data_IF_039235751177
#
_entry.id   IF_039235751177
#
_cell.length_a   1.000
_cell.length_b   1.000
_cell.length_c   1.000
_cell.angle_alpha   90.00
_cell.angle_beta   90.00
_cell.angle_gamma   90.00
#
_symmetry.space_group_name_H-M   'P 1'
#
loop_
_entity.id
_entity.type
_entity.pdbx_description
1 polymer ?
#
# COMPACT_ATOMS: atom_id res chain seq x y z
N UNK A 1 -3.12 3.29 2.72
CA UNK A 1 -4.26 2.01 2.42
C UNK A 1 -3.43 0.62 2.16
N UNK A 2 -3.53 -0.40 2.56
CA UNK A 2 -2.55 -1.72 2.36
C UNK A 2 -3.78 -2.94 2.51
N UNK A 3 -3.16 -4.09 1.62
CA UNK A 3 -3.99 -5.23 2.61
C UNK A 3 -2.85 -6.13 3.32
N UNK A 4 -3.35 -6.59 4.00
CA UNK A 4 -2.11 -7.17 5.19
C UNK A 4 -1.10 -6.02 5.22
N UNK A 5 0.11 -6.86 5.17
CA UNK A 5 1.23 -5.98 4.87
C UNK A 5 1.96 -5.05 3.79
N UNK A 6 1.09 -5.64 2.57
CA UNK A 6 1.51 -4.80 1.25
C UNK A 6 0.33 -3.43 0.83
N UNK A 7 1.34 -2.40 0.09
CA UNK A 7 0.60 -1.61 0.36
C UNK A 7 -0.41 -1.13 -1.21
N UNK A 8 -0.97 -0.26 -1.28
CA UNK A 8 -1.51 -0.37 -2.72
C UNK A 8 -1.92 1.37 -3.09
N UNK A 9 -2.05 2.29 -2.14
CA UNK A 9 -1.46 3.65 -2.42
C UNK A 9 -1.12 4.43 -1.36
N UNK A 10 -0.65 5.48 -1.16
CA UNK A 10 -0.49 6.43 -0.89
C UNK A 10 -1.38 7.77 -0.21
N UNK A 11 -1.46 8.19 1.48
CA UNK A 11 -2.22 9.27 1.63
C UNK A 11 -1.63 9.77 2.22
N UNK A 12 -1.75 11.12 1.80
CA UNK A 12 -1.05 12.21 2.70
C UNK A 12 -2.37 13.54 2.61
N UNK A 13 -1.93 14.17 3.91
CA UNK A 13 -2.66 15.42 4.31
C UNK A 13 -1.73 16.36 4.71
N UNK A 14 -2.81 17.84 4.44
CA UNK A 14 -1.83 18.86 5.32
C UNK A 14 -2.75 20.11 5.13
N UNK A 15 -3.01 20.04 6.82
CA UNK A 15 -4.36 21.16 6.60
C UNK A 15 -5.75 20.65 5.78
N UNK A 16 -6.54 21.09 5.32
CA UNK A 16 -7.76 20.63 4.25
C UNK A 16 -7.04 19.96 3.07
N UNK A 17 -5.43 19.70 2.47
CA UNK A 17 -5.34 19.35 1.51
C UNK A 17 -5.11 17.53 1.50
N UNK A 18 -5.61 17.11 0.83
CA UNK A 18 -5.39 15.74 1.05
C UNK A 18 -5.37 15.35 -0.48
N UNK A 19 -4.18 14.50 -0.31
CA UNK A 19 -3.37 14.00 -1.64
C UNK A 19 -3.36 12.15 -1.72
N UNK A 20 -3.66 11.73 -2.89
CA UNK A 20 -3.77 10.28 -2.96
C UNK A 20 -2.74 9.58 -4.00
N UNK A 21 -1.77 9.22 -3.86
CA UNK A 21 -0.47 8.38 -4.65
C UNK A 21 -1.32 7.17 -5.19
N UNK A 22 -1.89 6.29 -5.76
CA UNK A 22 -1.75 4.94 -6.11
C UNK A 22 -0.61 4.75 -6.36
N UNK A 23 -0.08 3.45 -6.10
CA UNK A 23 1.24 2.75 -6.38
C UNK A 23 1.05 2.33 -7.65
N UNK A 24 2.26 1.25 -8.59
CA UNK A 24 1.98 1.07 -9.71
C UNK A 24 1.54 -0.56 -9.02
N UNK A 25 0.58 -0.63 -10.60
CA UNK A 25 0.08 -1.98 -10.77
C UNK A 25 0.63 -3.20 -9.99
N UNK A 26 1.72 -3.65 -10.26
CA UNK A 26 2.38 -4.68 -9.33
C UNK A 26 2.17 -4.92 -8.20
N UNK A 27 1.69 -3.70 -7.16
CA UNK A 27 1.23 -3.76 -5.75
C UNK A 27 -0.09 -5.04 -5.90
N UNK A 28 -0.86 -4.15 -6.83
CA UNK A 28 -2.22 -4.77 -6.87
C UNK A 28 -1.90 -6.32 -6.94
N UNK A 29 -1.24 -6.67 -7.96
CA UNK A 29 -0.99 -7.45 -8.95
C UNK A 29 -0.49 -8.84 -7.47
N UNK A 30 0.36 -8.55 -6.63
CA UNK A 30 0.83 -8.84 -5.49
C UNK A 30 -0.17 -9.18 -4.59
N UNK A 31 -0.69 -8.25 -4.49
CA UNK A 31 -1.89 -8.69 -3.58
C UNK A 31 -3.10 -9.91 -4.40
N UNK A 32 -3.73 -9.55 -5.30
CA UNK A 32 -4.62 -10.69 -5.75
C UNK A 32 -3.90 -12.15 -5.38
N UNK A 33 -2.87 -12.11 -5.86
CA UNK A 33 -1.56 -13.19 -6.04
C UNK A 33 -1.75 -13.82 -4.51
N UNK A 34 -1.19 -13.30 -3.14
CA UNK A 34 -1.26 -13.20 -2.16
C UNK A 34 -2.40 -14.01 -1.42
N UNK A 35 -2.90 -12.88 -1.99
CA UNK A 35 -4.93 -13.46 -1.66
C UNK A 35 -5.32 -15.10 -2.12
N UNK A 36 -4.96 -14.92 -3.04
CA UNK A 36 -5.18 -16.23 -4.03
C UNK A 36 -4.58 -17.71 -3.06
N UNK A 37 -3.18 -17.37 -3.16
CA UNK A 37 -2.68 -18.47 -2.06
C UNK A 37 -2.80 -18.78 -0.78
N UNK A 38 -3.64 -17.81 0.02
CA UNK A 38 -4.16 -17.67 0.86
C UNK A 38 -5.81 -17.98 0.82
N UNK A 39 -6.24 -18.55 -0.16
CA UNK A 39 -7.76 -18.91 -0.06
C UNK A 39 -8.42 -17.73 0.27
N UNK A 40 -8.02 -16.36 0.11
CA UNK A 40 -8.39 -15.52 0.82
C UNK A 40 -9.53 -14.63 -0.45
N UNK A 41 -8.86 -14.91 -1.70
CA UNK A 41 -10.07 -14.05 -2.91
C UNK A 41 -11.38 -13.77 -2.89
N UNK A 42 -12.13 -14.46 -2.50
CA UNK A 42 -13.12 -14.37 -2.90
C UNK A 42 -13.70 -14.21 -1.14
N UNK A 43 -13.68 -14.01 -0.08
CA UNK A 43 -14.77 -13.98 0.79
C UNK A 43 -14.49 -12.55 1.59
N UNK A 44 -14.61 -12.90 2.78
CA UNK A 44 -14.82 -11.99 3.93
C UNK A 44 -13.36 -11.53 4.36
N UNK A 45 -13.17 -12.67 4.09
CA UNK A 45 -11.58 -12.65 4.78
C UNK A 45 -10.31 -11.48 3.87
N UNK A 46 -10.63 -11.44 2.67
CA UNK A 46 -9.92 -10.54 1.61
C UNK A 46 -10.73 -9.40 1.93
N UNK A 47 -11.37 -9.04 1.92
CA UNK A 47 -11.81 -7.84 2.37
C UNK A 47 -11.82 -7.00 4.28
N UNK A 48 -11.58 -7.88 5.49
CA UNK A 48 -10.69 -7.31 6.15
C UNK A 48 -9.54 -6.87 6.35
N UNK A 49 -9.04 -8.04 5.14
CA UNK A 49 -7.43 -7.41 5.37
C UNK A 49 -7.06 -6.19 4.61
N UNK A 50 -8.14 -5.46 4.11
CA UNK A 50 -8.05 -3.89 3.51
C UNK A 50 -7.49 -3.26 5.08
N UNK A 51 -7.30 -2.33 5.25
CA UNK A 51 -7.41 -1.42 6.67
C UNK A 51 -5.96 -0.17 6.19
N UNK A 52 -6.20 0.88 6.79
CA UNK A 52 -5.65 2.12 6.58
C UNK A 52 -4.22 2.03 7.36
N UNK A 53 -3.02 2.56 6.76
CA UNK A 53 -1.98 2.78 7.04
C UNK A 53 -1.77 3.42 8.55
N UNK A 54 -0.76 2.99 9.43
CA UNK A 54 -0.36 4.10 10.42
C UNK A 54 -0.05 5.52 9.70
N UNK A 55 -0.49 6.24 10.90
CA UNK A 55 -0.19 7.82 10.39
C UNK A 55 1.03 7.32 11.13
N UNK A 56 1.88 9.14 10.50
CA UNK A 56 2.85 9.35 10.24
C UNK A 56 3.09 10.76 10.22
N UNK A 57 4.02 11.78 10.62
CA UNK A 57 4.28 13.08 10.43
C UNK A 57 5.53 13.06 9.75
N UNK A 58 5.50 13.47 8.49
CA UNK A 58 7.29 14.46 7.83
C UNK A 58 7.13 15.77 7.02
N UNK A 59 8.01 16.25 7.19
CA UNK A 59 8.13 17.19 7.09
C UNK A 59 7.45 17.32 5.29
N UNK A 60 7.14 18.67 5.04
CA UNK A 60 7.00 18.78 3.60
C UNK A 60 5.48 19.12 3.06
N UNK A 61 5.27 19.18 1.95
CA UNK A 61 3.89 19.29 1.95
C UNK A 61 2.96 18.15 1.71
N UNK A 62 1.39 17.69 1.53
CA UNK A 62 1.14 16.98 0.91
C UNK A 62 1.75 15.76 0.03
N UNK A 63 1.69 17.03 -1.00
CA UNK A 63 1.95 16.32 -2.38
C UNK A 63 4.02 15.23 -2.73
N UNK A 64 4.38 16.30 -1.55
CA UNK A 64 6.08 15.77 -1.66
C UNK A 64 6.32 14.84 -0.58
N UNK A 65 5.47 15.00 0.31
CA UNK A 65 5.23 13.83 1.35
C UNK A 65 4.69 12.28 0.81
N UNK A 66 4.06 12.44 -0.42
CA UNK A 66 3.11 11.22 -0.77
C UNK A 66 3.80 10.83 -1.96
N UNK A 67 4.72 11.68 -3.05
CA UNK A 67 5.67 11.43 -3.90
C UNK A 67 6.88 10.65 -3.03
N UNK A 68 7.39 10.96 -1.85
CA UNK A 68 8.30 10.47 -1.15
C UNK A 68 8.34 8.94 -0.81
N UNK A 69 6.96 8.77 -0.16
CA UNK A 69 6.82 7.64 0.15
C UNK A 69 6.23 6.80 -0.67
N UNK A 70 5.74 7.25 -2.01
CA UNK A 70 5.51 6.13 -2.99
C UNK A 70 6.46 6.17 -3.86
N UNK A 71 7.50 6.56 -3.80
CA UNK A 71 9.13 5.90 -4.34
C UNK A 71 9.72 5.21 -3.57
N UNK A 72 9.90 5.36 -1.95
CA UNK A 72 10.31 4.19 -1.39
C UNK A 72 9.50 2.95 -1.20
N UNK A 73 8.46 3.10 -1.07
CA UNK A 73 7.29 1.83 -1.53
C UNK A 73 7.78 1.05 -2.77
N UNK A 74 7.46 1.72 -3.82
CA UNK A 74 7.87 1.21 -5.22
C UNK A 74 9.76 0.36 -4.65
N UNK A 75 10.58 1.18 -4.63
CA UNK A 75 11.72 0.94 -4.72
C UNK A 75 12.10 -0.37 -3.33
N UNK A 76 10.88 -0.96 -2.29
CA UNK A 76 10.60 -1.77 -1.67
C UNK A 76 10.02 -2.96 -1.93
N UNK A 77 9.46 -2.70 -3.55
CA UNK A 77 8.58 -3.86 -3.79
C UNK A 77 9.25 -5.33 -3.69
N UNK A 78 10.54 -5.32 -4.03
CA UNK A 78 11.32 -6.46 -4.40
C UNK A 78 11.18 -7.31 -3.00
N UNK A 79 11.20 -6.33 -1.76
CA UNK A 79 11.23 -7.00 -0.48
C UNK A 79 9.64 -7.82 -0.17
N UNK A 80 9.01 -7.00 -0.58
CA UNK A 80 7.41 -7.64 -0.58
C UNK A 80 7.15 -8.75 -0.99
N UNK A 81 7.55 -8.77 -2.46
CA UNK A 81 7.19 -10.31 -3.44
C UNK A 81 8.70 -11.23 -2.40
N UNK A 82 9.46 -11.06 -2.30
CA UNK A 82 10.15 -11.84 -1.40
C UNK A 82 9.87 -12.52 0.02
N UNK A 83 9.05 -11.36 0.96
CA UNK A 83 7.87 -12.28 1.72
C UNK A 83 7.23 -12.77 1.43
N UNK A 84 6.42 -12.74 0.73
CA UNK A 84 5.01 -13.35 0.35
C UNK A 84 5.15 -14.71 -0.62
N UNK A 85 6.05 -14.35 -1.63
CA UNK A 85 5.76 -15.13 -2.89
C UNK A 85 6.97 -16.97 -2.83
N UNK A 86 7.80 -16.44 -1.62
CA UNK A 86 8.84 -17.87 -1.35
C UNK A 86 8.55 -19.02 -0.75
#
# INVERSE_FOLDING_TARGET
MRWGDIPSLVEAWDGDDTIQVPLSQRFQDLIDGVAMRQGAHDSDAYLEAWHPDPESERSGSAAEVASSVAAELESAFPEYVARHLR
#
